data_IF_228373921961
#
_entry.id   IF_228373921961
#
_cell.length_a   1.000
_cell.length_b   1.000
_cell.length_c   1.000
_cell.angle_alpha   90.00
_cell.angle_beta   90.00
_cell.angle_gamma   90.00
#
_symmetry.space_group_name_H-M   'P 1'
#
loop_
_entity.id
_entity.type
_entity.pdbx_description
1 polymer ?
#
# COMPACT_ATOMS: atom_id res chain seq x y z
N UNK A 1 4.45 -21.85 -16.57
CA UNK A 1 4.53 -20.78 -17.84
C UNK A 1 5.88 -20.82 -17.97
N UNK A 2 5.99 -21.05 -19.72
CA UNK A 2 7.77 -20.90 -20.21
C UNK A 2 8.27 -19.64 -19.70
N UNK A 3 9.96 -19.81 -20.26
CA UNK A 3 10.52 -18.74 -19.69
C UNK A 3 10.60 -17.52 -20.03
N UNK A 4 9.56 -17.20 -21.58
CA UNK A 4 9.54 -16.27 -21.93
C UNK A 4 8.19 -15.48 -21.25
N UNK A 5 7.63 -16.30 -20.90
CA UNK A 5 6.04 -16.29 -20.25
C UNK A 5 6.45 -15.45 -18.72
N UNK A 6 7.85 -15.79 -18.23
CA UNK A 6 7.95 -15.07 -17.19
C UNK A 6 8.54 -14.28 -17.28
N UNK A 7 9.57 -13.87 -18.31
CA UNK A 7 10.33 -12.70 -18.33
C UNK A 7 9.46 -11.38 -18.80
N UNK A 8 8.50 -11.78 -19.42
CA UNK A 8 7.17 -10.82 -20.23
C UNK A 8 6.46 -10.11 -18.96
N UNK A 9 6.10 -10.92 -18.13
CA UNK A 9 5.10 -10.76 -16.79
C UNK A 9 6.32 -10.09 -15.70
N UNK A 10 7.40 -10.38 -15.35
CA UNK A 10 8.27 -9.54 -14.49
C UNK A 10 8.46 -8.32 -15.12
N UNK A 11 8.60 -8.42 -16.46
CA UNK A 11 8.93 -7.13 -16.89
C UNK A 11 7.49 -5.79 -17.31
N UNK A 12 6.48 -6.35 -17.04
CA UNK A 12 5.05 -5.79 -16.87
C UNK A 12 4.79 -5.32 -15.29
N UNK A 13 5.18 -6.22 -14.59
CA UNK A 13 5.63 -5.99 -13.17
C UNK A 13 5.99 -5.10 -12.68
N UNK A 14 7.45 -5.07 -13.10
CA UNK A 14 7.70 -3.75 -13.43
C UNK A 14 7.51 -2.47 -13.61
N UNK A 15 7.36 -2.59 -14.67
CA UNK A 15 6.56 -1.28 -14.95
C UNK A 15 5.05 -0.50 -14.69
N UNK A 16 4.71 -1.68 -14.12
CA UNK A 16 3.11 -1.43 -13.53
C UNK A 16 3.97 -0.86 -11.72
N UNK A 17 4.47 -1.35 -11.20
CA UNK A 17 5.29 -0.98 -10.26
C UNK A 17 5.70 0.81 -10.33
N UNK A 18 6.63 1.17 -11.64
CA UNK A 18 6.74 2.53 -11.61
C UNK A 18 5.91 2.91 -11.61
N UNK A 19 4.84 3.11 -12.20
CA UNK A 19 3.47 3.72 -13.04
C UNK A 19 2.82 3.94 -11.61
N UNK A 20 2.72 2.86 -10.16
CA UNK A 20 2.01 2.94 -9.45
C UNK A 20 2.78 4.17 -8.52
N UNK A 21 4.11 4.08 -8.29
CA UNK A 21 5.38 5.05 -8.04
C UNK A 21 4.91 5.96 -8.27
N UNK A 22 5.37 6.68 -8.99
CA UNK A 22 4.85 7.89 -10.31
C UNK A 22 3.65 8.60 -9.57
N UNK A 23 2.40 7.54 -9.77
CA UNK A 23 0.45 7.89 -9.03
C UNK A 23 0.98 8.42 -7.80
N UNK A 24 1.57 7.63 -6.95
CA UNK A 24 1.88 7.78 -5.44
C UNK A 24 2.49 9.41 -4.93
N UNK A 25 3.71 9.51 -5.64
CA UNK A 25 4.15 10.48 -5.83
C UNK A 25 3.37 11.86 -6.00
N UNK A 26 2.62 11.60 -7.01
CA UNK A 26 1.97 12.75 -7.77
C UNK A 26 0.62 13.05 -7.04
N UNK A 27 0.17 12.18 -5.57
CA UNK A 27 -0.90 12.62 -5.25
C UNK A 27 -1.73 13.55 -4.74
N UNK A 28 -2.62 14.00 -4.86
CA UNK A 28 -3.34 15.21 -4.21
C UNK A 28 -4.30 15.09 -3.79
N UNK A 29 -4.72 15.12 -2.26
CA UNK A 29 -6.34 14.56 -1.56
C UNK A 29 -7.13 15.71 -2.04
N UNK A 30 -6.79 16.68 -2.76
CA UNK A 30 -8.28 17.59 -3.55
C UNK A 30 -8.44 17.45 -4.76
N UNK A 31 -7.59 16.40 -5.44
CA UNK A 31 -8.01 16.06 -6.81
C UNK A 31 -8.53 14.53 -6.26
N UNK A 32 -10.44 14.34 -6.75
CA UNK A 32 -10.93 13.50 -6.83
C UNK A 32 -11.35 12.63 -8.34
N UNK A 33 -11.35 11.31 -8.52
CA UNK A 33 -11.68 10.52 -9.47
C UNK A 33 -12.71 10.83 -10.39
N UNK A 34 -14.12 11.45 -9.38
CA UNK A 34 -15.62 11.59 -9.71
C UNK A 34 -15.66 12.34 -10.22
N UNK A 35 -15.17 13.66 -10.22
CA UNK A 35 -15.51 15.01 -10.38
C UNK A 35 -14.43 16.06 -11.31
N UNK A 36 -13.43 15.45 -11.71
CA UNK A 36 -12.74 15.78 -12.63
C UNK A 36 -12.63 16.00 -13.96
N UNK A 37 -13.09 16.71 -14.79
CA UNK A 37 -13.43 16.92 -16.20
C UNK A 37 -12.13 16.83 -16.95
N UNK A 38 -11.85 16.15 -18.05
CA UNK A 38 -10.66 16.06 -19.28
C UNK A 38 -9.96 16.93 -19.01
N UNK A 39 -10.38 18.38 -18.87
CA UNK A 39 -9.48 19.42 -18.96
C UNK A 39 -9.20 20.32 -17.89
N UNK A 40 -9.49 19.83 -16.50
CA UNK A 40 -8.78 19.99 -15.32
C UNK A 40 -7.46 19.50 -15.29
N UNK A 41 -6.73 21.02 -14.46
CA UNK A 41 -5.37 21.40 -14.07
C UNK A 41 -4.98 20.05 -13.85
N UNK A 42 -4.37 18.69 -13.59
CA UNK A 42 -4.87 17.87 -12.91
C UNK A 42 -2.90 17.99 -12.47
N UNK A 43 -2.60 17.52 -11.26
CA UNK A 43 -0.92 17.78 -10.85
C UNK A 43 -0.23 16.57 -10.61
N UNK A 44 -1.44 15.24 -11.17
CA UNK A 44 -0.11 14.24 -11.01
C UNK A 44 0.93 13.89 -12.11
N UNK A 45 1.66 13.75 -12.02
CA UNK A 45 2.66 13.40 -13.37
C UNK A 45 1.92 12.40 -14.00
N UNK A 46 1.70 11.57 -13.79
CA UNK A 46 0.20 10.79 -15.00
C UNK A 46 -0.80 11.32 -15.81
N UNK A 47 -1.33 12.42 -15.33
CA UNK A 47 -2.75 12.69 -15.33
C UNK A 47 -3.77 12.00 -14.69
N UNK A 48 -4.82 12.25 -15.16
CA UNK A 48 -6.05 11.64 -14.83
C UNK A 48 -5.79 10.02 -14.40
N UNK A 49 -4.98 9.33 -15.01
CA UNK A 49 -5.10 8.23 -14.88
C UNK A 49 -3.81 7.79 -13.31
N UNK A 50 -3.01 8.45 -13.38
CA UNK A 50 -2.33 8.48 -12.15
C UNK A 50 -2.92 8.98 -10.49
N UNK A 51 -4.36 9.95 -10.98
CA UNK A 51 -5.56 10.25 -9.92
C UNK A 51 -5.88 9.27 -9.26
N UNK A 52 -6.54 8.24 -10.60
CA UNK A 52 -7.47 6.81 -10.24
C UNK A 52 -6.53 6.41 -9.50
N UNK A 53 -5.42 5.68 -9.76
CA UNK A 53 -4.43 4.45 -9.11
C UNK A 53 -3.64 5.19 -7.76
N UNK A 54 -3.73 6.35 -7.57
CA UNK A 54 -3.16 6.87 -6.25
C UNK A 54 -4.26 6.77 -5.33
N UNK A 55 -5.82 7.20 -6.07
CA UNK A 55 -6.48 7.66 -5.24
C UNK A 55 -6.92 6.04 -4.47
N UNK A 56 -7.16 5.53 -5.28
CA UNK A 56 -7.42 3.84 -4.56
C UNK A 56 -6.53 3.41 -3.84
N UNK A 57 -5.03 3.59 -3.69
CA UNK A 57 -4.31 3.24 -2.97
C UNK A 57 -4.06 3.66 -1.76
N UNK A 58 -4.25 5.42 -1.72
CA UNK A 58 -4.50 6.28 -0.63
C UNK A 58 -6.14 5.47 0.04
N UNK A 59 -6.90 5.53 -0.46
CA UNK A 59 -8.12 5.12 -0.32
C UNK A 59 -7.88 3.36 0.91
N UNK A 60 -7.39 2.80 0.04
CA UNK A 60 -7.02 1.38 0.78
C UNK A 60 -6.09 1.19 2.47
N UNK A 61 -4.61 2.08 2.11
CA UNK A 61 -3.55 1.55 2.87
C UNK A 61 -3.07 2.78 3.55
N UNK A 62 -3.77 4.33 2.73
CA UNK A 62 -2.90 5.22 3.21
C UNK A 62 -2.01 5.65 2.62
N UNK A 63 -1.02 5.87 3.13
CA UNK A 63 0.28 6.77 3.21
C UNK A 63 1.27 5.44 3.06
N UNK A 64 0.72 4.25 3.91
CA UNK A 64 1.36 3.01 3.79
C UNK A 64 1.28 2.35 2.55
N UNK A 65 0.51 2.61 1.58
CA UNK A 65 0.11 2.46 -0.15
C UNK A 65 1.40 2.08 -0.78
N UNK A 66 2.80 2.83 -0.45
CA UNK A 66 3.87 2.87 -0.93
C UNK A 66 4.50 0.99 -0.59
N UNK A 67 4.08 0.22 -0.07
CA UNK A 67 4.24 -1.13 -0.25
C UNK A 67 3.63 -1.70 -1.47
N UNK A 68 2.47 -1.64 -2.50
CA UNK A 68 2.75 -2.27 -3.40
C UNK A 68 3.55 -1.78 -4.36
N UNK A 69 3.80 -0.41 -4.49
CA UNK A 69 4.64 -0.64 -6.00
C UNK A 69 5.96 -1.11 -5.01
N UNK A 70 6.51 -1.47 -4.26
CA UNK A 70 7.57 -1.94 -3.65
C UNK A 70 7.65 -3.43 -3.34
N UNK A 71 6.39 -4.32 -3.37
CA UNK A 71 6.09 -5.23 -3.32
C UNK A 71 5.53 -6.11 -5.47
N UNK A 72 5.83 -5.25 -5.96
CA UNK A 72 5.46 -5.18 -7.12
C UNK A 72 6.55 -5.54 -7.83
N UNK A 73 7.81 -4.49 -7.72
CA UNK A 73 9.01 -4.23 -8.37
C UNK A 73 9.77 -5.53 -7.78
N UNK A 74 9.64 -6.10 -6.48
CA UNK A 74 10.45 -7.23 -6.03
C UNK A 74 9.74 -8.27 -6.39
N UNK A 75 8.49 -8.43 -6.45
CA UNK A 75 7.80 -9.60 -7.25
C UNK A 75 8.46 -9.86 -8.79
N UNK A 76 8.59 -8.48 -9.50
CA UNK A 76 9.03 -8.76 -10.82
C UNK A 76 10.44 -8.57 -11.29
N UNK A 77 10.76 -8.34 -10.31
CA UNK A 77 12.59 -8.69 -10.13
C UNK A 77 12.49 -10.38 -9.98
N UNK A 78 11.68 -11.08 -8.77
CA UNK A 78 12.01 -12.52 -8.76
C UNK A 78 11.34 -13.08 -10.06
N UNK A 79 10.80 -12.68 -11.11
CA UNK A 79 10.05 -13.62 -11.93
C UNK A 79 10.91 -13.37 -13.25
N UNK A 80 11.90 -12.18 -13.28
CA UNK A 80 12.73 -12.10 -14.40
C UNK A 80 14.41 -12.66 -14.08
N UNK A 81 14.43 -13.26 -12.74
CA UNK A 81 15.76 -13.13 -12.10
C UNK A 81 16.19 -14.65 -12.66
N UNK A 82 15.45 -15.36 -13.08
CA UNK A 82 15.26 -16.94 -13.62
C UNK A 82 16.41 -18.11 -12.26
N UNK A 83 15.90 -16.81 -10.91
CA UNK A 83 17.01 -17.55 -10.18
C UNK A 83 16.82 -18.99 -9.38
N UNK A 84 17.53 -19.57 -9.43
CA UNK A 84 17.68 -21.29 -8.69
C UNK A 84 18.20 -20.59 -7.26
N UNK A 85 17.75 -19.51 -6.39
CA UNK A 85 18.15 -18.46 -5.41
C UNK A 85 17.15 -18.68 -4.34
N UNK A 86 17.96 -19.16 -3.30
CA UNK A 86 16.90 -19.27 -1.62
C UNK A 86 16.09 -18.05 -1.37
N UNK A 87 16.07 -17.63 -1.94
CA UNK A 87 15.11 -16.26 -1.53
C UNK A 87 13.60 -16.74 -2.39
N UNK A 88 12.68 -17.62 -1.15
CA UNK A 88 11.60 -17.94 -1.22
C UNK A 88 10.29 -16.73 -1.58
N UNK A 89 9.40 -17.27 -2.76
CA UNK A 89 8.28 -16.28 -2.64
C UNK A 89 7.66 -15.52 -1.22
N UNK A 90 7.78 -16.28 0.00
CA UNK A 90 7.60 -15.84 1.38
C UNK A 90 7.97 -14.97 1.36
N UNK A 91 9.57 -14.49 0.95
CA UNK A 91 10.05 -12.99 1.26
C UNK A 91 9.43 -11.39 0.73
N UNK A 92 8.42 -12.02 -0.42
CA UNK A 92 7.92 -11.12 -1.08
C UNK A 92 6.32 -10.86 -0.01
N UNK A 93 5.61 -11.96 0.53
CA UNK A 93 5.18 -11.86 1.41
C UNK A 93 4.97 -10.95 2.91
N UNK A 94 6.41 -10.97 3.56
CA UNK A 94 6.60 -10.57 4.45
C UNK A 94 6.95 -8.90 4.10
N UNK A 95 7.05 -8.18 2.66
CA UNK A 95 6.49 -7.06 2.32
C UNK A 95 5.15 -6.32 2.31
N UNK A 96 4.53 -7.32 1.91
CA UNK A 96 2.60 -6.99 1.81
C UNK A 96 2.23 -6.66 3.10
N UNK A 97 2.97 -7.81 4.12
CA UNK A 97 2.49 -7.76 5.79
C UNK A 97 3.30 -6.95 6.49
N UNK A 98 4.31 -6.43 6.24
CA UNK A 98 4.47 -5.27 7.08
C UNK A 98 3.99 -3.62 6.54
N UNK A 99 3.41 -3.66 5.29
CA UNK A 99 2.79 -2.56 4.72
C UNK A 99 1.36 -2.40 5.46
N UNK A 100 0.32 -3.69 5.44
CA UNK A 100 -1.17 -3.98 6.10
C UNK A 100 -0.34 -3.66 7.61
N UNK A 101 0.21 -4.30 8.70
CA UNK A 101 1.05 -3.89 9.77
C UNK A 101 1.14 -2.65 9.99
N UNK A 102 1.89 -1.94 9.19
CA UNK A 102 1.91 -0.33 9.65
C UNK A 102 0.74 0.77 9.49
N UNK A 103 -0.08 0.19 8.58
CA UNK A 103 -1.40 0.43 8.16
C UNK A 103 -2.10 0.51 9.63
N UNK A 104 -2.21 -0.61 10.14
CA UNK A 104 -3.22 -0.84 11.51
C UNK A 104 -1.86 0.05 12.38
N UNK A 105 -0.65 0.35 12.72
CA UNK A 105 0.06 0.77 13.38
C UNK A 105 -0.80 2.52 13.01
N UNK A 106 -0.25 3.09 12.11
CA UNK A 106 -0.75 4.36 12.19
C UNK A 106 -2.48 4.84 12.30
N UNK A 107 -3.47 3.66 12.38
CA UNK A 107 -4.41 4.03 12.91
C UNK A 107 -4.65 3.71 14.60
N UNK A 108 -3.95 2.57 15.23
CA UNK A 108 -3.93 3.00 16.45
C UNK A 108 -3.01 4.27 16.83
N UNK A 109 -2.24 4.99 16.32
CA UNK A 109 -1.65 6.44 16.64
C UNK A 109 -2.87 7.06 16.40
N UNK A 110 -3.05 7.40 15.23
CA UNK A 110 -4.05 7.96 14.87
C UNK A 110 -4.90 8.36 16.03
N UNK A 111 -5.43 8.05 16.43
CA UNK A 111 -6.72 6.94 17.65
C UNK A 111 -5.93 7.84 19.08
N UNK A 112 -4.88 7.33 19.38
CA UNK A 112 -4.35 7.63 20.37
C UNK A 112 -3.94 9.14 20.99
N UNK A 113 -4.02 10.00 19.71
CA UNK A 113 -3.57 11.08 19.61
C UNK A 113 -4.50 11.93 18.71
N UNK A 114 -6.25 11.32 19.07
CA UNK A 114 -7.32 12.30 18.71
C UNK A 114 -6.90 12.56 17.39
N UNK A 115 -6.60 12.13 16.51
CA UNK A 115 -6.51 13.26 15.12
C UNK A 115 -7.00 12.72 13.82
N UNK A 116 -8.21 12.74 13.53
CA UNK A 116 -9.22 12.13 12.93
C UNK A 116 -8.44 12.14 11.24
N UNK A 117 -7.47 13.53 10.80
CA UNK A 117 -6.65 13.70 9.31
C UNK A 117 -5.78 12.41 9.53
N UNK A 118 -5.27 12.20 10.67
CA UNK A 118 -4.22 10.89 10.23
C UNK A 118 -5.12 9.44 10.45
N UNK A 119 -5.99 9.20 10.77
CA UNK A 119 -6.51 8.02 10.91
C UNK A 119 -7.49 7.91 9.22
N UNK A 120 -7.88 9.02 8.35
CA UNK A 120 -8.67 8.58 7.45
C UNK A 120 -6.89 8.57 6.37
N UNK A 121 -5.90 9.36 6.72
CA UNK A 121 -4.99 9.84 5.02
C UNK A 121 -3.89 8.93 5.21
N UNK A 122 -3.61 8.60 6.48
CA UNK A 122 -2.54 7.63 7.16
C UNK A 122 -2.86 6.09 6.94
N UNK A 123 -3.35 6.00 7.45
CA UNK A 123 -4.04 4.32 7.77
C UNK A 123 -4.75 3.39 6.85
N UNK A 124 -5.75 4.37 6.02
CA UNK A 124 -6.34 3.94 5.06
C UNK A 124 -7.91 3.41 5.82
N UNK A 125 -8.36 2.86 4.58
CA UNK A 125 -9.70 2.02 5.09
C UNK A 125 -9.42 0.62 6.00
N UNK A 126 -8.19 0.16 5.13
CA UNK A 126 -7.52 -1.55 6.09
C UNK A 126 -7.67 -1.10 7.51
N UNK A 127 -6.48 -0.55 7.52
CA UNK A 127 -5.87 -0.04 8.79
C UNK A 127 -7.02 0.32 10.34
N UNK A 128 -7.99 1.37 9.48
CA UNK A 128 -8.89 1.50 10.24
C UNK A 128 -9.94 0.52 10.50
N UNK A 129 -10.30 -0.06 9.87
CA UNK A 129 -11.30 -1.48 9.71
C UNK A 129 -10.44 -2.31 11.00
N UNK A 130 -9.56 -2.91 10.59
CA UNK A 130 -8.66 -3.76 11.80
C UNK A 130 -8.71 -2.97 12.95
N UNK A 131 -8.17 -2.00 12.96
CA UNK A 131 -7.82 -1.75 14.00
C UNK A 131 -9.60 -1.15 14.92
N UNK A 132 -10.05 -0.80 14.62
CA UNK A 132 -11.79 -0.43 15.33
C UNK A 132 -12.04 -1.90 15.38
N UNK A 133 -11.61 -3.48 14.62
CA UNK A 133 -12.37 -4.34 15.17
C UNK A 133 -11.38 -5.08 15.85
N UNK A 134 -10.08 -4.63 16.27
CA UNK A 134 -9.48 -5.43 17.69
C UNK A 134 -9.99 -4.57 19.07
N UNK A 135 -9.87 -3.31 18.81
CA UNK A 135 -10.67 -2.27 19.62
C UNK A 135 -11.55 -2.49 20.38
N UNK A 136 -12.68 -3.17 19.71
CA UNK A 136 -13.93 -3.05 20.21
C UNK A 136 -14.01 -5.05 21.03
N UNK A 137 -13.20 -5.68 20.59
CA UNK A 137 -13.03 -7.08 21.17
C UNK A 137 -12.00 -6.57 22.80
N UNK A 138 -11.10 -6.29 22.28
CA UNK A 138 -9.81 -5.90 23.72
C UNK A 138 -9.39 -4.77 24.29
N UNK A 139 -10.36 -3.85 23.54
CA UNK A 139 -9.98 -2.41 24.09
C UNK A 139 -8.34 -1.88 23.58
N UNK A 140 -8.05 -0.47 23.97
CA UNK A 140 -7.06 -0.08 23.58
C UNK A 140 -5.69 -0.36 23.99
N UNK A 141 -5.80 -1.31 25.31
CA UNK A 141 -4.44 -1.66 26.09
C UNK A 141 -4.11 -2.98 25.16
N UNK A 142 -5.55 -3.66 25.50
CA UNK A 142 -5.29 -5.25 24.72
C UNK A 142 -4.54 -4.97 23.20
N UNK A 143 -4.98 -4.03 22.29
CA UNK A 143 -4.83 -3.55 21.32
C UNK A 143 -3.06 -3.47 20.95
N UNK A 144 -2.37 -2.40 21.72
CA UNK A 144 -0.57 -2.48 22.28
C UNK A 144 -0.14 -3.31 22.32
N UNK A 145 -0.96 -4.34 23.31
CA UNK A 145 0.00 -6.02 23.38
C UNK A 145 -0.31 -6.41 22.32
N UNK A 146 -1.12 -6.71 21.77
CA UNK A 146 -1.49 -7.75 19.94
C UNK A 146 -0.08 -7.00 19.41
N UNK A 147 -0.36 -5.74 18.83
CA UNK A 147 0.61 -4.80 18.10
C UNK A 147 2.27 -5.34 18.27
N UNK A 148 2.39 -5.10 19.33
CA UNK A 148 3.62 -5.76 19.85
C UNK A 148 4.08 -6.89 19.88
N UNK A 149 3.19 -7.71 20.51
CA UNK A 149 3.72 -9.40 19.98
C UNK A 149 3.70 -9.92 18.49
N UNK A 150 3.19 -9.34 17.36
CA UNK A 150 3.29 -9.12 16.08
C UNK A 150 4.33 -8.91 16.00
N UNK A 151 4.55 -7.85 16.33
CA UNK A 151 6.33 -6.78 16.16
C UNK A 151 7.31 -7.56 16.49
N UNK A 152 7.49 -8.50 17.74
CA UNK A 152 8.20 -9.52 17.99
C UNK A 152 8.47 -10.91 17.13
N UNK A 153 7.60 -11.20 16.39
CA UNK A 153 7.17 -12.33 15.89
C UNK A 153 8.08 -12.19 14.26
#
# INVERSE_FOLDING_TARGET
>A
MNKRQKEISGLLLILFSIISFVSLLGHNFTENPYGLSADSNVNNFLGIFGVYISHYYYSFLGYTSIIFPVFFLFLGYLLLSNFKSKIKFNHTLYILFIGLYLSVIMSFIAYTINSPILSNNFSGFFGISIFNAMNSIVGILGVSVVLLFIFIL
#
